data_IF_831643918294
#
_entry.id   IF_831643918294
#
_cell.length_a   1.000
_cell.length_b   1.000
_cell.length_c   1.000
_cell.angle_alpha   90.00
_cell.angle_beta   90.00
_cell.angle_gamma   90.00
#
_symmetry.space_group_name_H-M   'P 1'
#
loop_
_entity.id
_entity.type
_entity.pdbx_description
1 polymer ?
#
# COMPACT_ATOMS: atom_id res chain seq x y z
N UNK A 1 28.30 -40.89 12.89
CA UNK A 1 26.94 -40.41 13.93
C UNK A 1 26.35 -39.45 13.91
N UNK A 2 25.25 -39.71 13.50
CA UNK A 2 24.03 -39.15 12.99
C UNK A 2 23.21 -38.30 14.05
N UNK A 3 23.29 -37.20 14.45
CA UNK A 3 22.51 -36.44 15.30
C UNK A 3 21.17 -36.66 14.78
N UNK A 4 20.50 -36.80 15.79
CA UNK A 4 18.82 -36.62 15.51
C UNK A 4 18.60 -35.42 16.12
N UNK A 5 17.88 -34.00 15.79
CA UNK A 5 17.48 -32.82 16.48
C UNK A 5 15.45 -33.25 15.97
N UNK A 6 15.76 -32.83 17.31
CA UNK A 6 13.52 -32.99 17.35
C UNK A 6 13.53 -31.26 16.94
N UNK A 7 12.43 -30.84 16.06
CA UNK A 7 12.64 -29.39 16.36
C UNK A 7 11.00 -28.81 16.23
N UNK A 8 10.19 -28.64 17.10
CA UNK A 8 9.13 -28.01 17.59
C UNK A 8 8.69 -26.41 17.53
N UNK A 9 7.38 -26.36 16.35
CA UNK A 9 7.13 -25.33 15.81
C UNK A 9 5.69 -24.76 17.06
N UNK A 10 5.90 -23.06 17.52
CA UNK A 10 4.83 -23.02 18.56
C UNK A 10 4.00 -22.14 17.21
N UNK A 11 2.81 -23.20 17.01
CA UNK A 11 1.66 -22.87 16.08
C UNK A 11 0.88 -21.99 16.04
N UNK A 12 0.30 -21.85 17.21
CA UNK A 12 -0.11 -20.73 17.72
C UNK A 12 0.21 -19.06 17.44
N UNK A 13 1.98 -19.43 17.96
CA UNK A 13 2.57 -17.78 17.82
C UNK A 13 2.88 -17.42 16.14
N UNK A 14 3.22 -18.83 15.32
CA UNK A 14 3.05 -18.63 13.94
C UNK A 14 1.27 -18.06 13.48
N UNK A 15 0.17 -18.57 13.50
CA UNK A 15 -0.80 -18.11 13.43
C UNK A 15 -0.80 -16.45 13.55
N UNK A 16 -0.50 -16.07 14.93
CA UNK A 16 -0.56 -14.46 15.38
C UNK A 16 0.07 -14.09 14.12
N UNK A 17 1.61 -14.22 14.09
CA UNK A 17 2.05 -13.60 13.04
C UNK A 17 1.70 -13.22 11.79
N UNK A 18 1.02 -14.47 11.42
CA UNK A 18 0.22 -14.56 9.73
C UNK A 18 -0.73 -13.63 9.58
N UNK A 19 -1.55 -13.56 10.57
CA UNK A 19 -3.17 -12.64 10.67
C UNK A 19 -1.94 -11.10 10.95
N UNK A 20 -1.12 -10.86 12.00
CA UNK A 20 -0.59 -10.03 12.04
C UNK A 20 -0.15 -8.94 10.46
N UNK A 21 0.08 -9.98 9.37
CA UNK A 21 0.99 -9.89 8.64
C UNK A 21 -0.01 -9.34 7.52
N UNK A 22 -1.26 -10.01 7.14
CA UNK A 22 -2.52 -10.08 6.59
C UNK A 22 -2.75 -8.73 6.67
N UNK A 23 -3.13 -8.12 8.43
CA UNK A 23 -3.51 -6.54 8.51
C UNK A 23 -2.90 -6.05 8.74
N UNK A 24 -1.34 -5.92 8.51
CA UNK A 24 -0.40 -4.93 8.78
C UNK A 24 -0.63 -4.70 7.44
N UNK A 25 -0.40 -5.68 5.84
CA UNK A 25 -0.84 -5.19 4.45
C UNK A 25 -1.75 -4.18 4.27
N UNK A 26 -2.96 -4.82 4.70
CA UNK A 26 -4.00 -4.25 4.48
C UNK A 26 -4.07 -2.90 5.14
N UNK A 27 -4.01 -2.56 6.48
CA UNK A 27 -3.67 -1.17 7.13
C UNK A 27 -2.45 -0.13 6.32
N UNK A 28 -1.21 -0.64 5.93
CA UNK A 28 -0.31 0.06 5.24
C UNK A 28 -1.19 0.44 3.68
N UNK A 29 -1.42 -0.46 3.26
CA UNK A 29 -2.04 0.26 1.52
C UNK A 29 -3.27 1.04 1.45
N UNK A 30 -3.75 1.45 3.12
CA UNK A 30 -4.87 2.20 3.06
C UNK A 30 -4.03 3.25 3.11
N UNK A 31 -3.42 3.28 4.04
CA UNK A 31 -2.10 4.30 4.63
C UNK A 31 -1.64 4.67 3.08
N UNK A 32 -1.12 4.41 2.31
CA UNK A 32 -0.76 4.85 0.73
C UNK A 32 -1.67 5.74 0.32
N UNK A 33 -2.79 4.76 0.35
CA UNK A 33 -4.01 5.60 -0.73
C UNK A 33 -4.13 7.11 -0.08
N UNK A 34 -4.51 7.00 1.24
CA UNK A 34 -4.64 7.59 2.06
C UNK A 34 -3.44 9.01 1.72
N UNK A 35 -1.88 8.98 2.02
CA UNK A 35 -0.87 9.77 1.70
C UNK A 35 -1.33 9.92 0.35
N UNK A 36 -1.48 9.20 -0.79
CA UNK A 36 -1.69 9.81 -2.64
C UNK A 36 -2.74 10.74 -2.44
N UNK A 37 -3.81 11.08 -1.73
CA UNK A 37 -5.14 11.44 -1.47
C UNK A 37 -4.45 12.94 -1.04
N UNK A 38 -3.88 13.05 0.26
CA UNK A 38 -3.21 13.94 1.45
C UNK A 38 -2.02 14.77 0.11
N UNK A 39 -1.57 14.11 -0.55
CA UNK A 39 -0.15 14.66 -1.22
C UNK A 39 -0.80 15.60 -2.67
N UNK A 40 -2.05 15.52 -2.99
CA UNK A 40 -2.91 15.98 -3.71
C UNK A 40 -2.37 15.85 -5.00
N UNK A 41 -1.71 14.97 -4.96
CA UNK A 41 -1.17 13.99 -7.22
C UNK A 41 -1.75 13.80 -7.87
N UNK A 42 -3.15 13.13 -7.62
CA UNK A 42 -3.72 12.89 -8.12
C UNK A 42 -4.52 14.16 -9.28
N UNK A 43 -4.76 13.34 -10.75
CA UNK A 43 -5.35 14.92 -11.55
C UNK A 43 -6.76 15.00 -11.32
N UNK A 44 -7.57 16.03 -10.98
CA UNK A 44 -8.67 16.28 -10.49
C UNK A 44 -9.55 17.66 -10.95
N UNK A 45 -10.53 17.11 -11.82
CA UNK A 45 -11.48 18.12 -12.41
C UNK A 45 -13.17 18.08 -11.84
N UNK A 46 -14.02 16.68 -11.58
CA UNK A 46 -15.18 16.86 -10.93
C UNK A 46 -14.90 16.28 -9.64
N UNK A 47 -13.48 15.30 -9.58
CA UNK A 47 -13.07 14.32 -8.61
C UNK A 47 -13.55 13.08 -8.32
N UNK A 48 -14.14 12.81 -9.86
CA UNK A 48 -14.20 11.52 -9.71
C UNK A 48 -13.08 9.93 -9.73
N UNK A 49 -12.13 10.41 -10.44
CA UNK A 49 -10.83 10.02 -10.46
C UNK A 49 -9.77 9.06 -9.17
N UNK A 50 -10.11 10.65 -8.08
CA UNK A 50 -10.05 10.32 -6.66
C UNK A 50 -10.88 9.57 -5.93
N UNK A 51 -12.06 9.50 -5.94
CA UNK A 51 -12.90 9.06 -5.70
C UNK A 51 -13.05 7.23 -6.05
N UNK A 52 -12.55 7.04 -7.23
CA UNK A 52 -12.85 5.81 -7.84
C UNK A 52 -11.27 4.80 -7.35
N UNK A 53 -10.59 5.68 -5.91
CA UNK A 53 -9.12 5.11 -5.64
C UNK A 53 -10.09 3.94 -4.77
N UNK A 54 -9.44 3.13 -4.55
CA UNK A 54 -9.75 1.75 -3.29
C UNK A 54 -8.30 0.52 -3.24
N UNK A 55 -8.84 0.42 -2.07
CA UNK A 55 -7.69 -0.88 -1.58
C UNK A 55 -8.61 -2.39 -1.73
N UNK A 56 -7.82 -2.78 -2.87
CA UNK A 56 -8.09 -4.44 -3.58
C UNK A 56 -7.36 -5.02 -2.25
N UNK A 57 -8.47 -5.92 -1.64
CA UNK A 57 -7.45 -7.21 -1.32
C UNK A 57 -8.22 -8.38 -1.23
N UNK A 58 -8.56 -9.08 -2.69
CA UNK A 58 -8.79 -10.22 -2.89
C UNK A 58 -8.04 -11.15 -2.97
N UNK A 59 -6.79 -10.52 -3.11
CA UNK A 59 -5.84 -11.47 -3.23
C UNK A 59 -4.60 -11.40 -1.39
N UNK A 60 -4.88 -11.08 -0.42
CA UNK A 60 -4.89 -11.04 0.67
C UNK A 60 -4.34 -12.28 1.42
N UNK A 61 -4.99 -13.19 0.97
CA UNK A 61 -4.31 -14.62 1.07
C UNK A 61 -2.75 -15.23 0.12
N UNK A 62 -2.65 -14.47 -0.55
CA UNK A 62 -1.70 -14.63 -1.15
C UNK A 62 -0.15 -13.41 -0.67
N UNK A 63 -0.83 -12.74 0.31
CA UNK A 63 0.03 -11.50 0.91
C UNK A 63 -0.05 -10.52 -0.20
N UNK A 64 -1.14 -10.19 -0.86
CA UNK A 64 -1.17 -9.38 -2.31
C UNK A 64 -2.23 -8.31 -1.80
N UNK A 65 -1.74 -7.29 -1.72
CA UNK A 65 -2.85 -5.72 -1.83
C UNK A 65 -2.93 -4.73 -2.70
N UNK A 66 -3.79 -4.25 -3.06
CA UNK A 66 -3.71 -3.50 -4.49
C UNK A 66 -3.78 -1.98 -3.81
N UNK A 67 -3.61 -0.98 -4.39
CA UNK A 67 -4.17 0.32 -5.03
C UNK A 67 -4.61 0.74 -6.41
N UNK A 68 -6.13 0.71 -6.44
CA UNK A 68 -6.54 0.69 -7.58
C UNK A 68 -7.43 2.18 -7.57
N UNK A 69 -7.62 2.39 -9.32
CA UNK A 69 -8.07 3.32 -9.34
C UNK A 69 -8.86 3.21 -10.57
N UNK A 70 -10.54 2.80 -10.34
CA UNK A 70 -11.08 2.01 -10.93
C UNK A 70 -11.83 3.42 -12.20
N UNK A 71 -11.61 3.80 -12.78
CA UNK A 71 -11.97 4.71 -14.30
C UNK A 71 -11.43 4.41 -15.41
N UNK A 72 -12.25 4.46 -16.44
CA UNK A 72 -11.77 4.56 -18.24
C UNK A 72 -10.55 5.46 -18.11
N UNK A 73 -10.63 6.07 -17.81
CA UNK A 73 -9.28 7.23 -18.09
C UNK A 73 -8.13 6.79 -17.35
N UNK A 74 -8.16 6.51 -16.15
CA UNK A 74 -6.98 6.58 -15.13
C UNK A 74 -5.98 6.14 -15.61
N UNK A 75 -5.82 4.65 -16.61
CA UNK A 75 -4.85 4.41 -17.03
C UNK A 75 -4.04 5.82 -18.44
N UNK A 76 -4.93 6.81 -19.02
CA UNK A 76 -4.36 7.43 -19.82
C UNK A 76 -3.80 8.29 -18.89
N UNK A 77 -4.36 8.75 -17.77
CA UNK A 77 -3.60 10.17 -17.13
C UNK A 77 -2.84 9.51 -16.54
N UNK A 78 -2.46 8.63 -16.00
CA UNK A 78 -1.23 8.23 -15.42
C UNK A 78 0.02 8.17 -16.25
N UNK A 79 -0.39 7.24 -17.21
CA UNK A 79 0.79 7.28 -18.18
C UNK A 79 1.19 8.14 -19.28
N UNK A 80 0.69 9.29 -18.73
CA UNK A 80 0.84 10.40 -19.98
C UNK A 80 1.40 11.80 -19.07
N UNK A 81 2.87 12.02 -18.60
CA UNK A 81 2.84 13.14 -17.37
C UNK A 81 3.58 14.21 -17.99
N UNK A 82 3.33 13.98 -19.41
CA UNK A 82 3.65 15.67 -20.35
C UNK A 82 2.67 16.48 -20.40
N UNK A 83 0.85 15.61 -19.95
CA UNK A 83 0.09 16.38 -20.34
C UNK A 83 0.02 17.76 -19.08
N UNK A 84 -0.82 18.96 -19.56
CA UNK A 84 -0.63 19.99 -18.43
C UNK A 84 -1.65 19.60 -17.49
N UNK A 85 -1.66 19.08 -16.25
CA UNK A 85 -2.61 18.72 -16.07
C UNK A 85 -3.65 20.12 -14.81
N UNK A 86 -4.58 20.50 -14.38
CA UNK A 86 -4.98 21.25 -13.62
C UNK A 86 -4.55 21.02 -12.18
N UNK A 87 -3.86 22.11 -11.25
CA UNK A 87 -3.89 22.61 -10.40
C UNK A 87 -4.69 23.31 -9.49
N UNK A 88 -5.33 23.79 -9.96
CA UNK A 88 -6.60 24.36 -8.82
C UNK A 88 -6.87 23.68 -8.06
N UNK A 89 -7.44 22.31 -8.08
CA UNK A 89 -7.94 21.40 -6.90
C UNK A 89 -6.69 20.72 -5.91
N UNK A 90 -5.96 20.52 -6.88
CA UNK A 90 -5.05 19.38 -6.14
C UNK A 90 -3.56 20.06 -7.04
N UNK A 91 -3.22 20.66 -6.21
CA UNK A 91 -1.88 21.68 -6.29
C UNK A 91 -0.77 21.23 -7.26
N UNK A 92 -0.90 19.16 -6.64
CA UNK A 92 0.56 18.69 -7.15
C UNK A 92 -0.18 17.84 -8.76
N UNK A 93 -1.54 18.39 -8.89
CA UNK A 93 -1.34 17.26 -9.64
C UNK A 93 -0.50 16.75 -11.03
N UNK A 94 -0.54 15.70 -11.36
CA UNK A 94 0.56 15.28 -12.14
C UNK A 94 0.38 13.75 -12.99
N UNK A 95 0.80 13.14 -14.00
CA UNK A 95 0.49 11.69 -14.45
C UNK A 95 1.22 10.91 -13.11
N UNK A 96 1.59 9.68 -13.77
CA UNK A 96 2.40 8.99 -12.55
C UNK A 96 2.35 8.74 -11.42
N UNK A 97 1.11 9.62 -10.68
CA UNK A 97 1.10 9.99 -9.39
C UNK A 97 1.38 9.04 -7.85
N UNK A 98 1.62 7.51 -8.65
CA UNK A 98 1.71 6.56 -7.85
C UNK A 98 3.22 6.04 -7.75
N UNK A 99 4.15 6.92 -8.72
CA UNK A 99 5.43 6.28 -9.06
C UNK A 99 6.47 6.28 -8.14
N UNK A 100 6.22 7.71 -7.13
CA UNK A 100 7.07 7.59 -6.12
C UNK A 100 6.88 7.08 -4.64
N UNK A 101 6.18 6.09 -4.75
CA UNK A 101 5.97 5.07 -4.30
C UNK A 101 6.56 3.52 -4.46
N UNK A 102 6.42 3.58 -5.81
CA UNK A 102 7.27 2.56 -6.26
C UNK A 102 8.78 2.34 -6.33
N UNK A 103 9.06 3.78 -6.80
CA UNK A 103 10.75 3.81 -6.95
C UNK A 103 10.95 5.17 -6.71
N UNK A 104 10.42 6.13 -5.99
CA UNK A 104 11.01 7.65 -5.51
C UNK A 104 11.20 7.41 -3.76
N UNK A 105 10.84 8.47 -3.48
CA UNK A 105 10.91 8.68 -1.73
C UNK A 105 9.93 8.47 -0.83
N UNK A 106 8.89 8.21 -1.44
CA UNK A 106 8.00 6.96 -0.46
C UNK A 106 8.11 5.68 -0.62
N UNK A 107 9.14 5.23 -1.41
CA UNK A 107 9.30 3.92 -1.00
C UNK A 107 9.38 3.60 0.50
N UNK A 108 10.40 4.01 1.38
CA UNK A 108 10.70 4.29 2.57
C UNK A 108 8.88 4.36 3.23
N UNK A 109 8.18 5.05 3.41
CA UNK A 109 6.91 4.97 3.61
C UNK A 109 6.41 3.90 3.60
N UNK A 110 6.39 2.95 2.67
CA UNK A 110 5.79 1.62 3.08
C UNK A 110 6.15 1.33 3.94
N UNK A 111 7.61 0.34 3.59
CA UNK A 111 8.51 -0.08 4.53
C UNK A 111 8.20 0.60 6.00
N UNK A 112 8.43 1.38 6.57
CA UNK A 112 8.12 2.00 7.79
C UNK A 112 6.73 1.81 8.53
N UNK A 113 5.72 2.25 7.36
CA UNK A 113 4.26 2.20 7.92
C UNK A 113 3.84 0.90 7.87
N UNK A 114 4.88 -0.03 7.07
CA UNK A 114 4.03 -2.02 6.92
C UNK A 114 4.88 -2.08 8.79
N UNK A 115 6.27 -2.08 8.77
CA UNK A 115 7.24 -2.27 10.06
C UNK A 115 6.18 -1.96 11.48
N UNK A 116 5.87 -0.40 11.47
CA UNK A 116 5.02 0.14 12.12
C UNK A 116 3.84 -1.11 12.70
N UNK A 117 3.18 -1.03 11.63
CA UNK A 117 1.79 -2.01 11.76
C UNK A 117 1.64 -3.66 11.99
N UNK A 118 3.12 -4.35 11.55
CA UNK A 118 3.60 -5.51 11.84
C UNK A 118 3.76 -5.81 12.83
N UNK A 119 4.54 -4.55 13.68
CA UNK A 119 5.13 -5.22 15.31
C UNK A 119 4.20 -4.71 16.36
N UNK A 120 2.89 -3.43 16.02
CA UNK A 120 1.74 -3.15 16.78
C UNK A 120 1.13 -4.45 16.66
N UNK A 121 0.44 -5.22 15.94
CA UNK A 121 -0.12 -6.37 15.76
C UNK A 121 0.74 -7.69 16.08
N UNK A 122 1.42 -7.79 15.78
CA UNK A 122 2.38 -9.04 16.19
C UNK A 122 1.91 -9.25 17.79
N UNK A 123 1.99 -8.61 18.72
CA UNK A 123 1.16 -8.70 20.32
C UNK A 123 2.72 -8.82 21.15
N UNK A 124 3.72 -8.02 20.54
CA UNK A 124 4.96 -8.31 21.09
C UNK A 124 6.07 -9.60 20.66
N UNK A 125 5.61 -10.08 19.91
CA UNK A 125 6.31 -11.38 19.19
C UNK A 125 7.69 -10.68 18.29
N UNK A 126 7.11 -9.42 17.77
CA UNK A 126 8.03 -8.65 17.07
C UNK A 126 8.48 -7.62 17.72
N UNK A 127 10.22 -7.45 17.71
CA UNK A 127 10.68 -6.47 18.78
C UNK A 127 11.23 -5.06 17.96
#
# INVERSE_FOLDING_TARGET
MGVRVNIELNNAKINILIEAHKKALEMTTEAVLSDIRTSAVVPKDTGELERSGFVDLSEIKNSIARVVFDTPYARRLYWHPEYNFRQDKNANAQGKWMESYLTGEKQQFIKDTYSKFFKMLSKGLVK
#
